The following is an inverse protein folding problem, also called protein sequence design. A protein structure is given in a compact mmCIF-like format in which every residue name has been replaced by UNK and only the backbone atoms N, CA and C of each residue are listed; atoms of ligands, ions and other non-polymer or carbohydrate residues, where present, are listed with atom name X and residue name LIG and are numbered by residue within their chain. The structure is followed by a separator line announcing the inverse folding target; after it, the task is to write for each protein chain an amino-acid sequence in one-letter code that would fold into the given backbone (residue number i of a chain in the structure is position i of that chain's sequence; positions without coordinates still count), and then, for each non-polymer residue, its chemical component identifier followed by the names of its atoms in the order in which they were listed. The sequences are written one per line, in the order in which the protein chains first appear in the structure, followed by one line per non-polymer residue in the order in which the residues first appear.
data_IF_921716193970
#
_entry.id   IF_921716193970
#
_cell.length_a   1.000
_cell.length_b   1.000
_cell.length_c   1.000
_cell.angle_alpha   90.00
_cell.angle_beta   90.00
_cell.angle_gamma   90.00
#
_symmetry.space_group_name_H-M   'P 1'
#
loop_
_entity.id
_entity.type
_entity.pdbx_description
1 polymer ?
#
# COMPACT_ATOMS: atom_id res chain seq x y z
N UNK A 1 -15.06 -7.43 -7.61
CA UNK A 1 -14.66 -6.18 -8.22
C UNK A 1 -13.18 -5.71 -8.01
N UNK A 2 -12.37 -6.15 -8.74
CA UNK A 2 -11.10 -6.44 -8.71
C UNK A 2 -9.69 -6.15 -10.05
N UNK A 3 -10.31 -4.29 -10.24
CA UNK A 3 -10.58 -3.46 -9.28
C UNK A 3 -11.98 -2.91 -9.55
N UNK A 4 -12.75 -1.85 -9.35
CA UNK A 4 -13.84 -0.98 -9.42
C UNK A 4 -13.59 -0.57 -10.72
N UNK A 5 -14.71 -0.89 -11.54
CA UNK A 5 -14.87 -0.12 -13.00
C UNK A 5 -16.10 0.64 -12.97
N UNK A 6 -16.21 1.91 -14.26
CA UNK A 6 -17.04 2.31 -15.14
C UNK A 6 -18.58 1.31 -14.77
N UNK A 7 -18.01 0.17 -15.75
CA UNK A 7 -18.61 -0.96 -15.81
C UNK A 7 -19.66 -1.21 -14.13
N UNK A 8 -19.32 -1.30 -13.54
CA UNK A 8 -19.55 -1.57 -12.38
C UNK A 8 -20.40 -0.61 -11.64
N UNK A 9 -20.03 0.83 -11.67
CA UNK A 9 -20.43 2.11 -11.60
C UNK A 9 -21.96 2.40 -11.96
N UNK A 10 -22.63 1.64 -12.90
CA UNK A 10 -23.42 1.72 -14.06
C UNK A 10 -24.51 0.64 -13.39
N UNK A 11 -23.93 -0.14 -12.04
CA UNK A 11 -25.08 -1.25 -11.82
C UNK A 11 -24.85 -0.38 -10.24
N UNK A 12 -24.16 -0.28 -9.71
CA UNK A 12 -24.30 1.04 -8.46
C UNK A 12 -25.29 1.97 -8.77
N UNK A 13 -24.75 2.81 -9.43
CA UNK A 13 -25.92 4.32 -9.86
C UNK A 13 -27.37 3.37 -10.12
N UNK A 14 -27.36 2.24 -10.73
CA UNK A 14 -28.94 1.80 -10.54
C UNK A 14 -29.73 0.95 -9.42
N UNK A 15 -28.92 0.35 -8.44
CA UNK A 15 -28.91 -0.10 -7.25
C UNK A 15 -29.19 1.04 -6.24
N UNK A 16 -28.44 2.26 -6.40
CA UNK A 16 -28.50 3.80 -5.84
C UNK A 16 -29.98 3.88 -6.49
N UNK A 17 -30.83 3.78 -7.61
CA UNK A 17 -32.00 4.38 -8.26
C UNK A 17 -32.61 3.67 -7.69
N UNK A 18 -32.84 2.68 -7.23
CA UNK A 18 -34.09 1.45 -6.52
C UNK A 18 -34.56 2.36 -5.19
N UNK A 19 -35.68 1.99 -5.12
CA UNK A 19 -36.64 2.48 -3.07
C UNK A 19 -35.71 0.88 -2.52
N UNK A 20 -35.81 1.11 -1.15
CA UNK A 20 -35.01 1.01 -0.26
C UNK A 20 -33.73 1.16 0.34
N UNK A 21 -32.69 0.14 0.88
CA UNK A 21 -31.53 0.70 1.03
C UNK A 21 -30.56 -0.11 0.38
N UNK A 22 -29.71 0.79 -0.04
CA UNK A 22 -28.90 -0.04 -1.01
C UNK A 22 -26.98 -0.48 -0.39
N UNK A 23 -27.12 -1.71 -0.55
CA UNK A 23 -25.71 -2.46 -0.46
C UNK A 23 -25.03 -3.17 -1.66
N UNK A 24 -24.06 -3.07 -1.63
CA UNK A 24 -22.60 -3.86 -2.11
C UNK A 24 -22.40 -4.77 -1.88
N UNK A 25 -22.35 -5.87 -1.68
CA UNK A 25 -21.43 -6.72 -1.10
C UNK A 25 -20.15 -7.19 -1.85
N UNK A 26 -19.31 -7.51 -1.29
CA UNK A 26 -17.72 -7.84 -1.90
C UNK A 26 -17.09 -9.06 -1.59
N UNK A 27 -16.71 -9.66 -2.53
CA UNK A 27 -15.95 -11.24 -2.49
C UNK A 27 -14.56 -10.90 -1.56
N UNK A 28 -14.57 -11.80 -0.86
CA UNK A 28 -12.77 -12.01 -0.06
C UNK A 28 -11.99 -12.38 -0.84
N UNK A 29 -12.20 -13.54 -1.85
CA UNK A 29 -10.97 -14.14 -2.53
C UNK A 29 -10.19 -12.98 -2.92
N UNK A 30 -8.87 -13.36 -2.65
CA UNK A 30 -7.49 -12.76 -3.09
C UNK A 30 -6.55 -13.57 -3.49
N UNK A 31 -5.89 -13.27 -5.39
CA UNK A 31 -5.40 -14.43 -5.74
C UNK A 31 -4.78 -13.28 -7.00
N UNK A 32 -3.48 -13.57 -7.28
CA UNK A 32 -2.51 -12.32 -8.01
C UNK A 32 -3.27 -12.18 -9.24
N UNK A 33 -3.45 -13.30 -10.16
CA UNK A 33 -3.73 -13.02 -11.56
C UNK A 33 -5.00 -12.86 -11.59
N UNK A 34 -6.20 -13.06 -10.86
CA UNK A 34 -7.43 -12.84 -10.91
C UNK A 34 -8.38 -11.67 -10.29
N UNK A 35 -7.48 -11.35 -8.73
CA UNK A 35 -8.50 -10.81 -7.40
C UNK A 35 -7.07 -10.31 -6.66
N UNK A 36 -6.10 -9.04 -7.70
CA UNK A 36 -4.65 -9.17 -6.64
C UNK A 36 -5.13 -8.30 -5.48
N UNK A 37 -6.02 -7.31 -5.29
CA UNK A 37 -6.37 -6.65 -4.16
C UNK A 37 -7.01 -7.11 -3.09
N UNK A 38 -6.60 -7.02 -1.34
CA UNK A 38 -7.05 -7.82 -0.65
C UNK A 38 -8.64 -6.96 -0.61
N UNK A 39 -9.34 -7.48 0.94
CA UNK A 39 -10.92 -7.32 0.89
C UNK A 39 -10.94 -5.72 1.68
N UNK A 40 -9.78 -5.16 2.01
CA UNK A 40 -9.89 -4.22 2.83
C UNK A 40 -9.64 -2.93 1.24
N UNK A 41 -8.67 -3.31 0.49
CA UNK A 41 -8.22 -2.63 -0.35
C UNK A 41 -9.57 -2.39 -1.62
N UNK A 42 -10.42 -3.34 -1.32
CA UNK A 42 -11.54 -3.64 -2.46
C UNK A 42 -12.67 -2.57 -1.82
N UNK A 43 -12.76 -2.69 -0.58
CA UNK A 43 -14.02 -2.05 0.41
C UNK A 43 -13.31 -0.19 -0.25
N UNK A 44 -11.97 -0.03 0.27
CA UNK A 44 -11.64 1.43 0.01
C UNK A 44 -12.13 2.14 -1.24
N UNK A 45 -11.49 0.73 -2.61
CA UNK A 45 -11.26 1.48 -3.55
C UNK A 45 -13.29 1.71 -3.97
N UNK A 46 -14.05 0.93 -3.77
CA UNK A 46 -15.34 0.59 -3.72
C UNK A 46 -16.21 2.14 -3.38
N UNK A 47 -15.57 2.34 -1.89
CA UNK A 47 -15.99 3.49 -1.44
C UNK A 47 -15.70 5.29 -2.18
N UNK A 48 -14.45 5.28 -2.31
CA UNK A 48 -13.95 6.05 -3.48
C UNK A 48 -14.44 6.20 -4.91
N UNK A 49 -14.62 5.11 -5.39
CA UNK A 49 -15.50 5.22 -6.51
C UNK A 49 -16.64 5.26 -6.85
N UNK A 50 -17.68 5.33 -5.91
CA UNK A 50 -18.88 4.65 -6.06
C UNK A 50 -19.30 5.95 -4.70
N UNK A 51 -18.83 6.49 -3.95
CA UNK A 51 -19.30 7.90 -3.05
C UNK A 51 -20.49 7.21 -1.81
N UNK A 52 -20.78 8.00 -1.45
CA UNK A 52 -22.08 7.46 -0.61
C UNK A 52 -23.09 7.11 -0.84
N UNK A 53 -24.42 6.86 -0.45
CA UNK A 53 -25.72 6.44 -0.41
C UNK A 53 -25.53 4.86 -0.44
N UNK A 54 -24.62 4.11 -0.23
CA UNK A 54 -24.53 2.62 -0.60
C UNK A 54 -23.54 1.94 1.13
N UNK A 55 -24.41 0.93 1.00
CA UNK A 55 -23.63 -0.28 2.24
C UNK A 55 -22.55 -0.96 1.62
N UNK A 56 -21.20 -0.77 1.85
CA UNK A 56 -20.13 -1.57 0.81
C UNK A 56 -19.71 -2.20 1.78
N UNK A 57 -19.54 -3.43 1.41
CA UNK A 57 -18.86 -4.49 2.05
C UNK A 57 -19.37 -5.19 3.73
N UNK A 58 -19.00 -6.62 4.02
CA UNK A 58 -18.76 -7.13 5.18
C UNK A 58 -18.31 -8.28 5.17
N UNK A 59 -17.68 -7.90 6.64
CA UNK A 59 -16.50 -9.27 6.63
C UNK A 59 -17.19 -10.62 6.70
N UNK A 60 -18.16 -10.71 7.37
CA UNK A 60 -18.61 -12.16 7.94
C UNK A 60 -19.16 -12.54 5.90
N UNK A 61 -19.68 -11.50 5.22
CA UNK A 61 -20.68 -12.21 4.10
C UNK A 61 -19.62 -12.12 2.85
N UNK A 62 -19.24 -13.47 2.28
CA UNK A 62 -18.05 -14.14 1.15
C UNK A 62 -19.35 -14.69 0.42
N UNK A 63 -20.98 -15.53 0.92
CA UNK A 63 -21.53 -15.68 -1.07
C UNK A 63 -22.69 -15.19 -0.80
N UNK A 64 -23.28 -14.82 -1.82
CA UNK A 64 -24.40 -14.29 -2.19
C UNK A 64 -25.83 -15.10 -1.08
N UNK A 65 -25.53 -16.19 -0.60
CA UNK A 65 -26.27 -17.22 -0.22
C UNK A 65 -26.22 -15.97 1.63
N UNK A 66 -25.01 -15.92 1.40
CA UNK A 66 -24.72 -15.48 3.12
C UNK A 66 -24.96 -13.83 2.72
N UNK A 67 -25.29 -13.38 1.89
CA UNK A 67 -25.82 -11.57 2.08
C UNK A 67 -27.13 -12.08 1.94
N UNK A 68 -27.69 -12.78 1.10
CA UNK A 68 -29.37 -13.03 2.04
C UNK A 68 -30.00 -13.17 3.24
N UNK A 69 -29.28 -14.05 3.36
CA UNK A 69 -28.72 -14.60 4.69
C UNK A 69 -28.80 -13.17 5.65
N UNK A 70 -27.96 -12.18 5.92
CA UNK A 70 -27.49 -11.19 6.52
C UNK A 70 -28.75 -10.09 6.24
N UNK A 71 -29.09 -9.97 4.88
CA UNK A 71 -30.40 -9.02 4.63
C UNK A 71 -31.37 -9.52 5.46
N UNK A 72 -32.11 -10.94 5.69
CA UNK A 72 -32.99 -11.22 6.12
C UNK A 72 -32.60 -11.12 7.82
N UNK A 73 -31.53 -11.28 8.24
CA UNK A 73 -31.36 -10.98 9.94
C UNK A 73 -31.11 -9.59 10.25
N UNK A 74 -31.20 -9.14 9.23
CA UNK A 74 -31.42 -7.02 9.23
C UNK A 74 -32.73 -6.75 9.57
N UNK A 75 -33.41 -7.34 9.10
CA UNK A 75 -35.24 -7.07 9.33
C UNK A 75 -35.57 -7.34 7.57
N UNK A 76 -34.95 -7.32 6.65
CA UNK A 76 -35.00 -6.80 4.97
C UNK A 76 -36.10 -8.02 4.57
N UNK A 77 -37.80 -7.49 3.98
CA UNK A 77 -38.55 -8.12 3.35
C UNK A 77 -38.89 -8.35 1.96
N UNK A 78 -38.05 -7.84 1.36
CA UNK A 78 -38.18 -7.79 0.07
C UNK A 78 -36.60 -6.61 -0.75
N UNK A 79 -36.25 -7.75 -1.49
CA UNK A 79 -35.04 -7.43 -1.94
C UNK A 79 -34.78 -7.09 -3.89
N UNK A 80 -34.27 -6.61 -3.84
CA UNK A 80 -34.38 -6.38 -5.66
C UNK A 80 -32.53 -6.29 -5.79
N UNK A 81 -32.63 -7.50 -6.71
CA UNK A 81 -30.87 -7.77 -6.50
C UNK A 81 -30.93 -7.18 -8.11
N UNK A 82 -29.87 -6.12 -8.45
CA UNK A 82 -29.27 -6.02 -9.57
C UNK A 82 -28.26 -6.71 -10.85
N UNK A 83 -28.60 -7.33 -11.43
CA UNK A 83 -27.89 -8.28 -12.42
C UNK A 83 -27.47 -7.90 -13.60
N UNK A 84 -26.23 -7.96 -14.80
CA UNK A 84 -25.92 -7.83 -15.60
C UNK A 84 -26.75 -8.99 -16.70
N UNK A 85 -27.54 -8.10 -17.99
CA UNK A 85 -28.42 -8.88 -18.62
C UNK A 85 -28.14 -10.32 -18.91
N UNK A 86 -26.52 -11.05 -19.00
CA UNK A 86 -26.34 -12.04 -19.01
C UNK A 86 -26.72 -13.06 -17.94
N UNK A 87 -26.91 -12.43 -16.93
CA UNK A 87 -27.20 -13.37 -15.20
C UNK A 87 -28.55 -13.31 -14.91
N UNK A 88 -29.40 -12.35 -15.55
CA UNK A 88 -30.66 -12.03 -15.31
C UNK A 88 -31.64 -13.52 -14.60
N UNK A 89 -31.55 -14.43 -15.84
CA UNK A 89 -32.43 -15.77 -15.48
C UNK A 89 -31.85 -16.27 -14.24
N UNK A 90 -30.20 -16.59 -14.44
CA UNK A 90 -29.57 -17.57 -13.43
C UNK A 90 -29.67 -16.72 -12.13
N UNK A 91 -29.58 -15.79 -11.96
CA UNK A 91 -29.94 -15.02 -10.43
C UNK A 91 -31.06 -15.20 -10.03
N UNK A 92 -31.95 -14.82 -10.88
CA UNK A 92 -33.47 -15.41 -10.37
C UNK A 92 -33.60 -16.99 -10.31
N UNK A 93 -33.46 -17.76 -10.34
CA UNK A 93 -33.45 -19.17 -10.65
C UNK A 93 -33.26 -19.03 -8.82
N UNK A 94 -31.37 -19.11 -8.62
CA UNK A 94 -30.71 -19.41 -7.72
C UNK A 94 -31.21 -18.83 -7.05
N UNK A 95 -31.78 -17.45 -6.13
CA UNK A 95 -31.92 -16.82 -5.68
C UNK A 95 -33.82 -17.08 -4.92
N UNK A 96 -34.41 -17.69 -5.76
CA UNK A 96 -35.77 -17.96 -5.66
C UNK A 96 -35.91 -19.68 -4.98
N UNK A 97 -34.63 -20.35 -5.61
CA UNK A 97 -34.92 -22.04 -5.04
C UNK A 97 -34.10 -21.91 -3.80
N UNK A 98 -33.89 -21.36 -3.05
CA UNK A 98 -32.96 -21.06 -1.98
C UNK A 98 -33.89 -20.31 -0.77
N UNK A 99 -35.19 -19.33 -1.61
CA UNK A 99 -36.06 -18.96 -0.30
C UNK A 99 -37.20 -19.80 0.14
N UNK A 100 -37.65 -19.44 1.58
CA UNK A 100 -37.76 -20.14 2.51
C UNK A 100 -37.10 -21.86 2.60
N UNK A 101 -35.86 -21.55 2.74
CA UNK A 101 -35.21 -23.12 3.06
C UNK A 101 -33.47 -22.10 3.64
N UNK A 102 -33.04 -21.04 3.04
CA UNK A 102 -31.79 -20.83 3.19
C UNK A 102 -31.98 -18.92 4.52
N UNK A 103 -33.16 -19.16 3.51
CA UNK A 103 -33.51 -17.64 4.10
C UNK A 103 -34.89 -17.04 3.49
N UNK A 104 -35.72 -16.36 4.04
CA UNK A 104 -37.73 -16.02 3.83
C UNK A 104 -37.47 -14.54 3.55
N UNK A 105 -37.75 -14.38 2.00
CA UNK A 105 -38.19 -13.05 1.77
C UNK A 105 -39.44 -13.13 1.36
N UNK A 106 -40.74 -12.42 1.29
CA UNK A 106 -41.45 -12.08 0.73
C UNK A 106 -41.61 -11.78 -0.62
N UNK A 107 -40.96 -10.37 -1.49
CA UNK A 107 -40.40 -10.88 -3.03
C UNK A 107 -39.14 -11.00 -3.08
N UNK A 108 -38.49 -11.56 -3.79
CA UNK A 108 -37.47 -11.21 -4.73
C UNK A 108 -37.21 -10.77 -5.87
N UNK A 109 -36.94 -9.49 -6.62
CA UNK A 109 -36.88 -8.83 -7.74
C UNK A 109 -35.41 -9.20 -8.22
N UNK A 110 -35.89 -9.81 -9.34
CA UNK A 110 -33.99 -9.56 -10.42
C UNK A 110 -34.18 -8.73 -11.30
N UNK A 111 -33.81 -7.49 -11.37
CA UNK A 111 -33.61 -6.59 -12.23
C UNK A 111 -32.48 -6.21 -13.02
N UNK A 112 -32.60 -6.10 -14.19
CA UNK A 112 -31.47 -5.72 -15.59
C UNK A 112 -30.64 -4.35 -15.29
N UNK A 113 -29.29 -4.03 -15.22
CA UNK A 113 -29.40 -2.95 -15.48
C UNK A 113 -28.80 -2.52 -16.66
N UNK A 114 -29.43 -3.17 -17.40
CA UNK A 114 -28.80 -2.78 -19.11
C UNK A 114 -28.19 -3.84 -19.79
N UNK A 115 -28.30 -4.27 -21.43
CA UNK A 115 -27.27 -4.91 -21.72
C UNK A 115 -26.03 -3.88 -21.81
N UNK A 116 -25.07 -4.91 -21.86
CA UNK A 116 -23.46 -4.64 -22.40
C UNK A 116 -23.68 -5.05 -23.79
N UNK A 117 -22.87 -3.59 -24.67
CA UNK A 117 -21.88 -4.16 -25.50
C UNK A 117 -20.73 -4.39 -25.24
N UNK A 118 -20.17 -5.39 -25.63
CA UNK A 118 -18.89 -6.03 -25.47
C UNK A 118 -17.74 -5.08 -26.13
N UNK A 119 -18.11 -4.84 -27.49
CA UNK A 119 -17.51 -3.69 -28.60
C UNK A 119 -17.52 -2.38 -28.12
N UNK A 120 -18.48 -1.74 -27.53
CA UNK A 120 -18.44 -0.44 -27.19
C UNK A 120 -17.47 0.02 -26.75
N UNK A 121 -16.88 1.29 -26.79
CA UNK A 121 -15.80 2.23 -26.64
C UNK A 121 -16.28 3.08 -24.98
N UNK A 122 -15.65 2.80 -23.87
CA UNK A 122 -16.22 3.68 -22.61
C UNK A 122 -16.63 2.46 -22.09
N UNK A 123 -17.62 3.27 -21.35
CA UNK A 123 -18.09 2.42 -20.20
C UNK A 123 -18.92 0.94 -20.16
N UNK A 124 -19.00 0.52 -21.45
CA UNK A 124 -19.83 -0.82 -21.98
C UNK A 124 -18.78 -1.96 -21.87
N UNK A 125 -17.58 -1.38 -22.29
CA UNK A 125 -16.34 -2.20 -22.80
C UNK A 125 -15.56 -2.68 -21.50
N UNK A 126 -15.20 -1.45 -20.60
CA UNK A 126 -14.28 -1.68 -19.28
C UNK A 126 -14.84 -2.87 -18.31
N UNK A 127 -13.88 -3.50 -17.75
CA UNK A 127 -14.07 -4.85 -16.93
C UNK A 127 -12.90 -4.76 -16.27
N UNK A 128 -12.92 -5.19 -15.19
CA UNK A 128 -11.60 -5.37 -14.06
C UNK A 128 -10.43 -6.46 -15.26
N UNK A 129 -11.13 -7.43 -16.13
CA UNK A 129 -10.20 -8.08 -16.45
C UNK A 129 -8.84 -7.10 -17.54
N UNK A 130 -10.03 -7.08 -18.03
CA UNK A 130 -9.26 -5.23 -19.11
C UNK A 130 -8.73 -4.37 -18.33
N UNK A 131 -8.58 -3.83 -17.37
CA UNK A 131 -8.05 -3.36 -16.11
C UNK A 131 -7.07 -4.06 -15.41
N UNK A 132 -7.15 -5.40 -15.08
CA UNK A 132 -6.02 -6.50 -14.89
C UNK A 132 -4.57 -6.21 -15.99
N UNK A 133 -5.13 -6.17 -17.63
CA UNK A 133 -4.28 -6.13 -18.06
C UNK A 133 -3.89 -4.97 -18.62
N UNK A 134 -4.18 -4.14 -18.85
CA UNK A 134 -3.21 -2.66 -18.44
C UNK A 134 -2.47 -2.64 -17.35
N UNK A 135 -3.07 -2.85 -16.63
CA UNK A 135 -2.37 -2.76 -14.89
C UNK A 135 -1.33 -4.10 -15.76
N UNK A 136 -1.39 -5.10 -16.10
CA UNK A 136 -0.35 -5.74 -16.23
C UNK A 136 0.97 -5.54 -17.57
N UNK A 137 0.84 -4.60 -18.33
CA UNK A 137 1.19 -4.03 -19.51
C UNK A 137 2.09 -3.01 -19.31
N UNK A 138 1.74 -2.09 -18.16
CA UNK A 138 2.07 -0.99 -17.76
C UNK A 138 1.27 0.66 -18.00
N UNK A 139 0.10 0.21 -19.01
CA UNK A 139 -0.64 0.85 -19.74
C UNK A 139 -1.84 2.02 -18.57
N UNK A 140 -1.48 2.83 -18.32
CA UNK A 140 -2.00 3.87 -17.02
C UNK A 140 -2.69 4.47 -17.44
N UNK A 141 -2.90 5.52 -19.10
CA UNK A 141 -3.85 6.11 -19.28
C UNK A 141 -5.11 5.02 -19.16
N UNK A 142 -5.10 3.80 -20.12
CA UNK A 142 -6.08 2.98 -20.44
C UNK A 142 -6.55 2.82 -19.09
N UNK A 143 -5.83 2.34 -18.18
CA UNK A 143 -6.67 1.68 -16.80
C UNK A 143 -6.62 2.56 -16.27
N UNK A 144 -6.86 4.37 -15.90
CA UNK A 144 -7.26 5.13 -15.55
C UNK A 144 -8.69 5.32 -15.67
N UNK A 145 -8.59 5.30 -17.24
CA UNK A 145 -10.28 5.78 -18.53
C UNK A 145 -11.02 4.93 -18.01
N UNK A 146 -10.89 3.01 -17.71
CA UNK A 146 -11.52 2.33 -16.89
C UNK A 146 -12.04 2.25 -15.88
N UNK A 147 -11.43 2.71 -14.73
CA UNK A 147 -11.61 2.49 -13.17
C UNK A 147 -12.77 3.91 -12.87
N UNK A 148 -13.85 3.26 -11.93
CA UNK A 148 -14.85 4.09 -11.61
C UNK A 148 -14.43 5.33 -10.72
N UNK A 149 -13.00 5.53 -10.69
CA UNK A 149 -12.80 6.20 -9.25
C UNK A 149 -12.40 7.80 -9.97
N UNK A 150 -12.50 8.86 -9.73
CA UNK A 150 -12.43 10.59 -10.50
C UNK A 150 -11.48 10.93 -10.12
N UNK A 151 -10.39 10.30 -9.40
CA UNK A 151 -9.55 11.12 -8.65
C UNK A 151 -8.25 10.37 -8.80
N UNK A 152 -7.49 11.28 -10.19
CA UNK A 152 -6.08 10.29 -10.74
C UNK A 152 -5.13 10.10 -9.30
N UNK A 153 -4.87 10.93 -8.10
CA UNK A 153 -4.08 9.88 -7.60
C UNK A 153 -4.67 8.44 -7.12
N UNK A 154 -5.76 8.50 -6.77
CA UNK A 154 -6.69 7.31 -6.40
C UNK A 154 -6.42 6.37 -7.65
N UNK A 155 -6.58 7.23 -8.81
CA UNK A 155 -6.17 5.56 -9.76
C UNK A 155 -5.10 5.28 -10.26
N UNK A 156 -3.81 6.03 -9.73
CA UNK A 156 -2.70 6.07 -9.81
C UNK A 156 -2.02 5.39 -8.27
N UNK A 157 -2.61 5.11 -7.13
CA UNK A 157 -2.47 4.17 -5.98
C UNK A 157 -3.39 2.77 -6.37
N UNK A 158 -4.43 2.98 -7.04
CA UNK A 158 -5.14 1.74 -7.67
C UNK A 158 -4.44 0.40 -8.37
N UNK A 159 -4.02 1.29 -9.46
CA UNK A 159 -3.14 0.82 -10.46
C UNK A 159 -2.09 -0.05 -9.61
N UNK A 160 -0.82 1.12 -9.27
CA UNK A 160 -0.05 0.65 -8.16
C UNK A 160 -0.46 -0.45 -7.04
N UNK A 161 -1.77 -0.62 -6.54
CA UNK A 161 -2.04 -1.42 -5.88
C UNK A 161 -2.32 -2.94 -6.44
N UNK A 162 -2.85 -2.72 -7.64
CA UNK A 162 -3.89 -3.76 -8.47
C UNK A 162 -2.32 -4.73 -9.13
N UNK A 163 -0.93 -4.46 -9.05
CA UNK A 163 -0.10 -4.41 -9.62
C UNK A 163 0.78 -5.26 -8.82
N UNK A 164 1.26 -4.69 -7.60
CA UNK A 164 1.59 -5.41 -6.70
C UNK A 164 1.06 -6.53 -6.27
N UNK A 165 -0.35 -6.73 -6.09
CA UNK A 165 -1.12 -7.73 -5.79
C UNK A 165 -0.95 -8.96 -7.14
N UNK A 166 -0.61 -8.51 -8.46
CA UNK A 166 -0.33 -9.32 -9.34
C UNK A 166 1.06 -10.00 -8.72
N UNK A 167 1.79 -9.97 -7.95
CA UNK A 167 3.20 -9.76 -8.07
C UNK A 167 4.50 -9.35 -9.33
N UNK A 168 3.60 -7.99 -10.07
CA UNK A 168 4.80 -6.93 -11.10
C UNK A 168 5.43 -6.09 -10.28
N UNK A 169 6.62 -6.68 -10.11
CA UNK A 169 7.75 -5.56 -9.56
C UNK A 169 8.32 -4.78 -10.84
N UNK A 170 7.39 -3.36 -10.73
CA UNK A 170 8.70 -2.53 -11.49
C UNK A 170 9.64 -2.36 -11.79
N UNK A 171 10.76 -3.27 -12.23
CA UNK A 171 11.98 -2.18 -13.09
C UNK A 171 11.53 -1.68 -13.82
N UNK A 172 11.10 -0.27 -13.50
CA UNK A 172 10.97 0.62 -14.77
C UNK A 172 9.66 1.76 -14.91
N UNK A 173 8.85 1.05 -13.68
CA UNK A 173 7.65 1.96 -13.87
C UNK A 173 7.07 2.87 -12.59
N UNK A 174 8.16 3.38 -12.18
CA UNK A 174 8.40 4.52 -11.54
C UNK A 174 8.61 5.70 -12.06
N UNK A 175 8.12 5.98 -13.06
CA UNK A 175 7.87 7.60 -13.82
C UNK A 175 6.90 8.20 -13.58
N UNK A 176 6.76 9.33 -12.85
CA UNK A 176 5.80 10.62 -12.10
C UNK A 176 4.78 10.11 -11.53
N UNK A 177 5.28 10.10 -10.24
CA UNK A 177 4.01 10.81 -9.31
C UNK A 177 5.22 11.75 -8.82
N UNK A 178 5.66 12.95 -8.68
CA UNK A 178 6.38 13.52 -7.79
C UNK A 178 5.15 13.93 -6.89
N UNK A 179 5.64 12.91 -5.26
CA UNK A 179 5.68 13.10 -4.44
C UNK A 179 6.56 12.89 -3.68
N UNK A 180 8.09 13.82 -3.23
CA UNK A 180 9.34 13.49 -2.68
C UNK A 180 8.43 13.10 -1.32
N UNK A 181 10.02 11.72 -1.25
CA UNK A 181 9.70 11.22 0.19
C UNK A 181 10.30 12.41 0.72
N UNK A 182 9.38 13.30 1.23
CA UNK A 182 9.67 14.21 2.48
C UNK A 182 10.26 13.87 3.87
N UNK A 183 11.19 13.32 3.71
CA UNK A 183 12.65 13.31 4.65
C UNK A 183 12.49 15.22 5.04
N UNK A 184 11.91 15.23 6.66
CA UNK A 184 12.49 16.42 7.45
C UNK A 184 13.42 15.66 8.12
N UNK A 185 14.25 16.89 7.90
CA UNK A 185 15.99 16.92 8.91
C UNK A 185 15.51 17.91 9.92
N UNK A 186 15.22 17.87 10.75
CA UNK A 186 15.72 18.70 12.00
C UNK A 186 16.78 18.52 13.11
N UNK A 187 17.72 19.54 12.88
CA UNK A 187 19.02 19.92 13.10
C UNK A 187 20.04 18.25 12.93
N UNK A 188 20.46 17.48 13.47
CA UNK A 188 21.08 16.15 13.27
C UNK A 188 20.03 15.20 12.56
N UNK A 189 18.69 15.07 13.17
CA UNK A 189 17.98 13.88 12.84
C UNK A 189 17.01 13.92 11.70
N UNK A 190 17.06 13.15 11.06
CA UNK A 190 16.19 12.69 9.99
C UNK A 190 15.42 12.07 9.98
N UNK A 191 14.10 12.17 9.67
CA UNK A 191 13.30 11.11 9.99
C UNK A 191 12.85 10.57 8.61
N UNK A 192 11.97 9.50 8.37
CA UNK A 192 11.36 8.57 7.26
C UNK A 192 10.14 8.38 7.45
N UNK A 193 9.73 8.06 8.79
CA UNK A 193 8.24 7.40 9.53
C UNK A 193 6.82 8.62 10.09
N UNK A 194 6.93 10.07 9.27
CA UNK A 194 6.44 10.99 9.28
C UNK A 194 5.55 10.69 8.24
N UNK A 195 5.21 9.96 7.44
CA UNK A 195 4.45 9.83 6.28
C UNK A 195 3.07 9.52 6.65
N UNK A 196 2.34 9.82 7.71
CA UNK A 196 1.28 9.86 7.62
C UNK A 196 0.18 10.79 8.34
N UNK A 197 0.75 12.00 8.34
CA UNK A 197 -0.13 13.14 9.01
C UNK A 197 0.76 14.86 8.46
N UNK A 198 0.65 15.16 7.14
CA UNK A 198 0.44 16.54 6.99
C UNK A 198 0.86 17.67 7.48
N UNK A 199 0.01 17.77 8.50
CA UNK A 199 -0.01 18.26 9.88
C UNK A 199 1.39 18.34 10.61
N UNK A 200 1.98 16.99 10.69
CA UNK A 200 3.15 17.42 11.58
C UNK A 200 4.17 17.85 10.91
N UNK A 201 4.44 17.58 9.70
CA UNK A 201 5.67 17.87 8.59
C UNK A 201 5.88 19.62 8.54
N UNK A 202 4.26 19.96 8.59
CA UNK A 202 3.81 21.78 8.35
C UNK A 202 4.43 21.87 9.56
N UNK A 203 4.66 21.46 11.13
CA UNK A 203 4.43 22.17 12.19
C UNK A 203 6.44 21.77 12.52
N UNK A 204 6.79 20.69 11.85
CA UNK A 204 8.37 20.59 11.57
C UNK A 204 8.66 21.73 10.82
N UNK A 205 8.88 22.04 9.57
CA UNK A 205 9.48 22.49 8.74
C UNK A 205 9.01 23.99 9.54
N UNK A 206 7.71 24.80 9.69
CA UNK A 206 7.58 26.14 10.39
C UNK A 206 8.15 26.17 11.71
N UNK A 207 9.07 25.21 12.38
CA UNK A 207 9.47 25.44 13.67
C UNK A 207 10.61 24.82 13.85
N UNK A 208 11.30 24.08 13.00
CA UNK A 208 12.55 23.68 12.46
C UNK A 208 14.17 23.96 13.06
N UNK A 209 14.21 25.83 13.17
CA UNK A 209 14.91 26.85 13.87
C UNK A 209 15.22 26.44 15.58
N UNK A 210 13.98 26.53 15.93
CA UNK A 210 13.28 26.13 18.05
C UNK A 210 14.30 25.11 18.29
N UNK A 211 14.78 25.43 19.51
CA UNK A 211 15.59 24.36 20.00
C UNK A 211 14.79 23.45 20.60
N UNK A 212 14.84 22.29 21.30
CA UNK A 212 13.73 21.25 21.29
C UNK A 212 13.01 20.75 20.54
N UNK A 213 13.39 20.97 18.99
CA UNK A 213 12.23 20.83 18.53
C UNK A 213 12.87 19.09 17.67
N UNK A 214 14.42 18.84 17.43
CA UNK A 214 14.92 17.71 17.52
C UNK A 214 14.03 16.38 18.43
N UNK A 215 14.01 16.82 19.24
CA UNK A 215 13.19 15.80 20.30
C UNK A 215 12.01 15.59 20.21
N UNK A 216 11.17 16.46 19.88
CA UNK A 216 9.80 16.35 19.68
C UNK A 216 9.51 15.75 18.23
N UNK A 217 10.22 15.71 17.08
CA UNK A 217 10.59 14.92 16.39
C UNK A 217 10.68 13.79 15.62
N UNK A 218 11.74 12.96 17.60
CA UNK A 218 12.06 11.99 17.61
C UNK A 218 10.77 11.19 18.32
N UNK A 219 10.29 11.63 19.52
CA UNK A 219 9.00 11.43 19.81
C UNK A 219 7.68 11.05 19.02
N UNK A 220 7.83 11.87 17.86
CA UNK A 220 6.72 11.99 17.13
C UNK A 220 6.68 10.58 16.21
N UNK A 221 8.02 10.50 15.85
CA UNK A 221 8.18 9.01 14.95
C UNK A 221 8.29 8.07 15.71
N UNK A 222 8.56 7.69 16.97
CA UNK A 222 8.20 6.75 18.18
C UNK A 222 6.60 6.44 17.88
N UNK A 223 5.47 7.39 18.09
CA UNK A 223 3.92 7.47 17.85
C UNK A 223 3.94 6.40 16.49
N UNK A 224 4.26 7.04 15.10
CA UNK A 224 4.66 7.08 14.21
C UNK A 224 4.81 5.23 13.75
N UNK A 225 5.92 4.96 14.40
CA UNK A 225 6.67 3.72 14.19
C UNK A 225 5.28 2.83 15.07
N UNK A 226 4.99 3.06 16.36
CA UNK A 226 3.73 2.39 17.26
C UNK A 226 2.69 2.24 16.41
N UNK A 227 2.00 3.18 15.88
CA UNK A 227 1.15 2.88 14.53
C UNK A 227 1.42 2.10 13.55
N UNK A 228 2.46 1.92 13.43
CA UNK A 228 2.50 0.96 12.03
C UNK A 228 2.46 -0.50 12.60
N UNK A 229 3.27 -0.77 13.79
CA UNK A 229 3.39 -1.96 14.36
C UNK A 229 1.71 -2.86 14.30
N UNK A 230 1.22 -1.49 15.27
CA UNK A 230 -0.33 -1.78 15.21
C UNK A 230 -1.11 -2.17 14.56
N UNK A 231 -1.22 -1.21 13.32
CA UNK A 231 -1.74 -1.77 12.07
C UNK A 231 -1.33 -2.93 11.18
N UNK A 232 0.41 -3.32 11.10
CA UNK A 232 0.87 -4.16 10.64
C UNK A 232 0.21 -5.84 11.70
N UNK A 233 0.25 -5.45 13.18
CA UNK A 233 -0.56 -6.44 13.59
C UNK A 233 -2.22 -6.59 13.56
N UNK A 234 -2.71 -5.70 13.19
CA UNK A 234 -4.02 -6.02 13.39
C UNK A 234 -4.84 -5.72 14.41
N UNK A 235 -4.28 -5.58 15.16
CA UNK A 235 -4.68 -5.48 16.86
C UNK A 235 -4.07 -5.00 17.69
N UNK A 236 -4.45 -3.77 19.07
CA UNK A 236 -3.65 -3.19 19.53
C UNK A 236 -3.78 -3.91 21.16
N UNK A 237 -2.28 -3.90 21.09
CA UNK A 237 -2.37 -4.30 22.32
C UNK A 237 -2.27 -3.79 23.50
N UNK A 238 -2.72 -4.52 25.03
CA UNK A 238 -2.34 -3.74 26.56
C UNK A 238 -1.19 -2.66 26.53
N UNK A 239 0.30 -3.12 25.90
CA UNK A 239 1.45 -3.05 26.46
C UNK A 239 1.49 -1.37 25.19
N UNK A 240 0.92 -1.55 24.07
CA UNK A 240 1.16 -0.44 23.35
C UNK A 240 0.15 0.78 23.64
N UNK A 241 -1.33 0.50 23.85
CA UNK A 241 -2.14 1.16 24.51
C UNK A 241 -1.65 1.98 25.59
N UNK A 242 -0.96 1.41 26.59
CA UNK A 242 -0.38 2.28 27.90
C UNK A 242 1.06 2.59 27.77
N UNK A 243 1.69 2.34 26.64
CA UNK A 243 2.62 3.07 25.67
C UNK A 243 2.58 4.19 25.19
N UNK A 244 1.22 4.29 24.00
CA UNK A 244 0.91 5.03 23.24
C UNK A 244 0.43 6.43 24.01
N UNK A 245 -0.10 6.44 25.56
CA UNK A 245 -0.33 7.30 26.47
C UNK A 245 1.01 8.36 26.82
N UNK A 246 1.69 7.85 27.20
CA UNK A 246 2.93 7.89 28.03
C UNK A 246 3.58 8.68 26.87
N UNK A 247 3.51 8.36 25.91
CA UNK A 247 4.47 8.73 24.77
C UNK A 247 3.68 9.89 23.94
N UNK A 248 2.70 10.09 23.94
CA UNK A 248 1.71 11.02 23.54
C UNK A 248 2.25 12.19 24.75
N UNK A 249 1.85 12.30 26.47
CA UNK A 249 2.09 12.72 27.14
C UNK A 249 3.87 13.00 27.00
N UNK A 250 4.43 12.42 26.22
CA UNK A 250 5.93 13.26 26.25
C UNK A 250 6.39 14.14 24.87
N UNK A 251 5.25 14.02 24.00
CA UNK A 251 4.88 14.59 23.12
C UNK A 251 4.59 16.41 23.35
N UNK A 252 3.62 15.80 24.21
CA UNK A 252 3.14 17.42 24.73
C UNK A 252 3.67 18.34 25.10
N UNK A 253 4.34 17.52 26.69
CA UNK A 253 5.22 17.93 27.26
C UNK A 253 6.64 18.90 26.40
N UNK A 254 6.38 18.16 25.88
CA UNK A 254 7.92 18.78 24.75
C UNK A 254 7.44 19.86 23.66
N UNK A 255 6.09 20.01 23.25
CA UNK A 255 5.89 20.82 22.58
C UNK A 255 5.20 22.16 22.77
N UNK A 256 5.25 21.47 24.66
CA UNK A 256 4.59 22.94 25.07
C UNK A 256 6.07 23.58 26.09
N UNK A 257 7.29 22.99 26.06
CA UNK A 257 8.37 23.34 26.96
C UNK A 257 8.65 24.52 25.15
N UNK A 258 8.89 23.84 24.22
CA UNK A 258 9.19 24.85 22.51
C UNK A 258 7.88 25.99 22.53
N UNK A 259 6.78 26.08 22.44
CA UNK A 259 6.00 26.88 23.01
C UNK A 259 5.00 26.77 21.35
N UNK A 260 5.06 25.54 21.32
CA UNK A 260 3.89 25.20 19.99
C UNK A 260 2.55 24.16 20.01
N UNK A 261 2.22 23.42 21.37
CA UNK A 261 1.27 22.68 21.79
C UNK A 261 -0.02 22.90 20.90
N UNK A 262 -0.56 24.21 21.00
CA UNK A 262 -1.51 24.08 19.83
C UNK A 262 -1.23 23.76 18.71
N UNK A 263 -0.28 23.79 17.59
CA UNK A 263 0.07 23.38 16.42
C UNK A 263 -0.05 21.85 16.43
N UNK A 264 0.52 21.33 17.63
CA UNK A 264 0.86 19.70 17.65
C UNK A 264 -0.34 18.98 18.13
N UNK A 265 -1.37 19.43 19.38
CA UNK A 265 -2.19 19.04 19.85
C UNK A 265 -3.38 17.75 18.93
N UNK A 266 -3.55 18.84 18.32
CA UNK A 266 -4.91 18.11 17.44
C UNK A 266 -4.68 16.61 16.76
N UNK A 267 -3.04 16.86 15.90
CA UNK A 267 -2.88 15.69 15.05
C UNK A 267 -2.78 14.48 16.13
N UNK A 268 -1.64 15.14 17.17
CA UNK A 268 -1.34 13.85 18.09
C UNK A 268 -2.38 13.36 18.97
N UNK A 269 -3.18 13.86 18.97
CA UNK A 269 -4.40 13.21 19.64
C UNK A 269 -5.02 12.11 18.66
N UNK A 270 -5.69 12.23 17.66
CA UNK A 270 -5.83 11.32 16.49
C UNK A 270 -4.87 10.12 16.06
N UNK A 271 -3.61 10.45 16.10
CA UNK A 271 -3.04 9.25 16.39
C UNK A 271 -2.82 8.54 17.61
N UNK A 272 -2.83 9.14 18.62
CA UNK A 272 -3.40 8.75 19.67
C UNK A 272 -4.16 7.70 20.01
N UNK A 273 -5.13 8.46 19.54
CA UNK A 273 -6.85 7.67 19.77
C UNK A 273 -6.79 6.89 18.91
N UNK A 274 -6.86 6.48 17.46
CA UNK A 274 -6.40 5.45 16.38
C UNK A 274 -5.65 4.00 17.11
N UNK A 275 -4.69 4.31 17.63
CA UNK A 275 -3.98 3.29 18.25
C UNK A 275 -4.54 2.56 19.61
N UNK A 276 -5.20 3.74 20.40
CA UNK A 276 -6.26 3.04 21.87
C UNK A 276 -7.44 2.33 21.34
N UNK A 277 -8.09 2.78 20.35
CA UNK A 277 -8.89 1.98 19.53
C UNK A 277 -8.44 0.76 19.11
N UNK A 278 -7.65 0.47 18.45
CA UNK A 278 -6.97 -0.61 18.21
C UNK A 278 -7.48 -0.87 16.71
N UNK A 279 -7.38 0.16 16.15
CA UNK A 279 -7.79 -0.09 14.34
C UNK A 279 -7.69 1.25 13.48
N UNK A 280 -6.17 0.99 13.95
CA UNK A 280 -5.30 2.81 12.99
C UNK A 280 -5.69 2.52 11.41
N UNK A 281 -6.58 3.59 10.87
CA UNK A 281 -6.36 3.39 9.14
C UNK A 281 -5.03 4.21 8.88
N UNK A 282 -4.52 4.28 7.41
CA UNK A 282 -3.71 4.99 6.77
C UNK A 282 -4.74 6.31 7.00
N UNK A 283 -3.57 7.13 7.37
CA UNK A 283 -3.96 8.45 6.76
C UNK A 283 -4.93 9.44 7.92
N UNK A 284 -5.34 9.32 9.23
CA UNK A 284 -6.19 10.16 10.18
C UNK A 284 -5.16 11.95 10.07
N UNK A 285 -5.84 12.07 9.13
CA UNK A 285 -5.98 13.63 9.40
C UNK A 285 -6.95 14.21 9.22
N UNK A 286 -8.52 13.63 9.55
CA UNK A 286 -9.75 13.71 9.61
C UNK A 286 -9.71 15.14 10.16
N UNK A 287 -9.61 16.25 9.36
CA UNK A 287 -10.00 17.83 10.34
C UNK A 287 -11.27 17.69 9.92
N UNK A 288 -12.60 16.93 10.65
CA UNK A 288 -13.73 17.82 10.47
C UNK A 288 -13.78 19.12 11.35
N UNK A 289 -13.22 20.11 10.53
CA UNK A 289 -13.53 21.64 10.76
C UNK A 289 -13.01 22.21 9.34
N UNK A 290 -13.93 22.32 8.46
CA UNK A 290 -13.88 23.75 7.61
C UNK A 290 -12.48 24.58 7.33
N UNK A 291 -12.19 24.62 6.16
CA UNK A 291 -12.06 25.63 4.91
C UNK A 291 -10.23 25.77 3.94
N UNK A 292 -10.75 25.70 2.89
CA UNK A 292 -9.85 26.70 1.32
C UNK A 292 -8.13 26.60 1.94
N UNK A 293 -7.44 25.84 0.84
CA UNK A 293 -6.02 26.06 0.31
C UNK A 293 -5.80 25.39 -0.89
N UNK A 294 -6.50 26.88 -2.08
CA UNK A 294 -6.13 26.30 -3.57
C UNK A 294 -4.90 26.67 -3.85
N UNK A 295 -3.86 27.12 -3.47
CA UNK A 295 -2.72 28.39 -3.60
C UNK A 295 -1.31 27.61 -3.81
N UNK A 296 -1.14 26.85 -3.57
CA UNK A 296 0.62 26.70 -3.41
C UNK A 296 0.91 25.83 -4.58
N UNK A 297 0.61 25.27 -5.55
CA UNK A 297 1.46 24.86 -7.18
C UNK A 297 2.28 25.80 -7.28
N UNK A 298 3.56 25.86 -7.38
CA UNK A 298 4.71 25.79 -8.42
C UNK A 298 6.26 25.70 -7.76
N UNK A 299 6.85 25.09 -8.60
CA UNK A 299 8.40 24.98 -9.31
C UNK A 299 9.49 24.42 -8.19
N UNK A 300 9.46 22.98 -8.94
CA UNK A 300 10.67 22.64 -9.11
C UNK A 300 12.39 23.44 -8.57
N UNK A 301 13.29 22.13 -8.30
CA UNK A 301 14.08 21.36 -8.82
C UNK A 301 15.31 20.78 -7.96
N UNK A 302 15.04 19.12 -7.46
CA UNK A 302 15.92 18.98 -8.11
C UNK A 302 17.51 18.77 -6.34
N UNK A 303 17.70 17.43 -5.76
CA UNK A 303 18.73 16.53 -5.80
C UNK A 303 18.88 15.28 -4.78
N UNK A 304 19.15 14.15 -5.11
CA UNK A 304 19.15 12.78 -3.99
C UNK A 304 20.39 11.94 -4.12
N UNK A 305 20.62 11.36 -2.92
CA UNK A 305 21.35 10.60 -2.96
C UNK A 305 21.56 9.92 -1.39
N UNK A 306 21.09 8.48 -1.27
CA UNK A 306 22.07 7.17 -1.22
C UNK A 306 21.15 5.81 -1.34
N UNK A 307 22.08 4.58 -1.87
CA UNK A 307 21.46 3.36 -1.87
C UNK A 307 22.14 2.48 -1.25
N UNK A 308 21.32 1.05 -1.56
CA UNK A 308 22.26 -0.23 -1.03
C UNK A 308 22.34 -0.96 -2.06
N UNK A 309 23.35 -1.32 -2.88
CA UNK A 309 23.46 -2.01 -4.61
C UNK A 309 23.99 -3.36 -4.30
N UNK A 310 24.88 -4.12 -3.09
CA UNK A 310 25.87 -5.13 -3.53
C UNK A 310 25.32 -6.88 -2.94
N UNK A 311 24.05 -6.87 -1.87
CA UNK A 311 23.77 -8.07 -1.79
C UNK A 311 22.55 -8.42 -2.93
N UNK A 312 22.12 -7.17 -3.87
CA UNK A 312 21.46 -7.20 -5.05
C UNK A 312 22.14 -8.25 -6.22
N UNK A 313 23.57 -7.48 -6.19
CA UNK A 313 24.42 -7.99 -6.98
C UNK A 313 24.68 -9.44 -7.15
N UNK A 314 24.97 -9.85 -5.68
CA UNK A 314 25.19 -11.36 -5.24
C UNK A 314 24.11 -12.34 -5.51
N UNK A 315 22.87 -11.75 -5.22
CA UNK A 315 21.56 -12.62 -5.30
C UNK A 315 21.30 -12.82 -6.97
N UNK A 316 21.30 -11.65 -7.78
CA UNK A 316 21.48 -11.55 -8.90
C UNK A 316 22.39 -12.85 -9.45
N UNK A 317 23.79 -13.05 -9.23
CA UNK A 317 24.75 -13.83 -9.96
C UNK A 317 24.15 -15.21 -8.98
N UNK A 318 23.78 -15.42 -8.00
CA UNK A 318 23.09 -16.55 -7.40
C UNK A 318 22.02 -17.57 -8.47
N UNK A 319 21.20 -16.64 -8.87
CA UNK A 319 20.10 -16.65 -10.01
C UNK A 319 21.11 -17.51 -11.44
N UNK A 320 21.80 -17.18 -11.61
CA UNK A 320 22.31 -17.48 -12.88
C UNK A 320 22.78 -19.07 -12.99
N UNK A 321 22.21 -19.51 -14.52
CA UNK A 321 22.97 -21.10 -14.41
C UNK A 321 23.79 -20.95 -15.53
N UNK A 322 24.48 -20.07 -16.01
CA UNK A 322 25.77 -20.55 -17.02
C UNK A 322 27.14 -20.67 -16.50
N UNK A 323 26.91 -20.57 -14.84
CA UNK A 323 28.45 -20.92 -14.26
C UNK A 323 29.58 -19.75 -14.64
N UNK A 324 29.24 -18.61 -15.13
CA UNK A 324 30.38 -17.75 -15.37
C UNK A 324 30.34 -17.05 -14.20
N UNK A 325 31.78 -16.62 -13.53
CA UNK A 325 31.93 -15.48 -13.07
C UNK A 325 31.47 -13.84 -13.26
N UNK A 326 31.04 -13.15 -12.35
CA UNK A 326 30.13 -12.01 -12.75
C UNK A 326 31.13 -11.17 -11.63
N UNK A 327 31.52 -9.80 -11.58
CA UNK A 327 31.86 -8.89 -10.96
C UNK A 327 30.93 -8.59 -9.76
N UNK A 328 31.18 -8.28 -8.62
CA UNK A 328 30.34 -7.71 -7.36
C UNK A 328 30.21 -6.23 -7.56
N UNK A 329 30.98 -5.55 -8.39
CA UNK A 329 31.03 -4.62 -8.07
C UNK A 329 31.49 -3.98 -9.96
N UNK A 330 31.00 -2.95 -10.35
CA UNK A 330 31.14 -2.41 -11.51
C UNK A 330 31.34 -1.04 -11.49
N UNK A 331 32.76 -0.19 -11.95
CA UNK A 331 33.23 0.46 -11.49
C UNK A 331 32.79 1.40 -12.66
N UNK A 332 32.46 2.78 -12.75
CA UNK A 332 32.94 4.06 -11.76
C UNK A 332 32.10 5.03 -11.90
N UNK A 333 31.06 5.36 -11.00
CA UNK A 333 30.64 6.94 -10.52
C UNK A 333 30.74 7.31 -8.91
N UNK A 334 31.36 8.47 -8.98
CA UNK A 334 31.79 9.70 -8.32
C UNK A 334 31.09 8.87 -6.58
N UNK A 335 31.02 8.40 -5.95
CA UNK A 335 30.56 7.57 -4.77
C UNK A 335 30.31 6.08 -4.33
N UNK A 336 30.87 5.37 -5.77
CA UNK A 336 31.50 4.09 -5.75
C UNK A 336 32.87 2.94 -5.62
N UNK A 337 32.75 2.30 -4.42
CA UNK A 337 33.99 1.79 -4.57
C UNK A 337 35.25 1.81 -5.33
N UNK A 338 35.93 2.74 -5.06
CA UNK A 338 37.29 2.90 -5.58
C UNK A 338 38.45 2.29 -4.87
N UNK A 339 38.39 1.08 -3.83
CA UNK A 339 39.57 0.88 -2.70
C UNK A 339 39.19 -1.10 -3.22
N UNK A 340 39.87 -1.43 -3.66
CA UNK A 340 41.03 -2.65 -3.78
C UNK A 340 40.61 -3.69 -4.98
N UNK A 341 40.01 -2.93 -6.00
CA UNK A 341 40.00 -3.75 -7.25
C UNK A 341 38.71 -4.48 -7.35
N UNK A 342 38.75 -4.99 -8.27
CA UNK A 342 37.36 -5.95 -8.68
C UNK A 342 37.27 -7.24 -8.50
N UNK A 343 36.15 -7.86 -7.62
CA UNK A 343 35.97 -9.39 -7.51
C UNK A 343 35.08 -9.90 -7.73
N UNK A 344 35.45 -10.77 -8.56
CA UNK A 344 34.27 -11.63 -9.36
C UNK A 344 34.18 -13.00 -8.83
N UNK A 345 32.48 -13.43 -8.53
CA UNK A 345 32.09 -14.60 -7.94
C UNK A 345 31.05 -15.39 -9.21
N UNK A 346 31.06 -16.83 -8.84
CA UNK A 346 30.99 -17.43 -9.76
C UNK A 346 28.76 -17.78 -9.15
N UNK A 347 28.11 -18.01 -10.09
CA UNK A 347 27.11 -18.27 -9.14
C UNK A 347 27.02 -19.35 -8.27
N UNK A 348 27.95 -20.28 -8.38
CA UNK A 348 27.55 -21.64 -7.27
C UNK A 348 28.23 -20.84 -5.68
N UNK A 349 29.22 -19.94 -6.18
CA UNK A 349 29.49 -19.26 -4.27
C UNK A 349 28.87 -18.04 -4.03
N UNK A 350 28.32 -17.19 -5.01
CA UNK A 350 27.73 -16.65 -4.62
C UNK A 350 26.14 -17.14 -4.07
N UNK A 351 25.43 -18.37 -4.48
CA UNK A 351 24.32 -19.05 -3.81
C UNK A 351 24.89 -19.18 -2.10
N UNK A 352 25.72 -20.01 -2.05
CA UNK A 352 26.62 -19.84 -0.87
C UNK A 352 26.80 -19.23 0.18
N UNK A 353 27.05 -18.08 -0.10
CA UNK A 353 27.44 -16.70 -0.03
C UNK A 353 25.87 -16.02 0.46
N UNK A 354 24.68 -16.25 -0.05
CA UNK A 354 23.25 -15.96 -0.08
C UNK A 354 23.00 -16.58 0.92
N UNK A 355 23.26 -17.95 0.67
CA UNK A 355 22.11 -19.12 1.38
C UNK A 355 22.94 -18.59 3.13
N UNK A 356 23.75 -18.67 3.17
CA UNK A 356 24.61 -18.32 4.68
C UNK A 356 24.71 -17.00 5.13
N UNK A 357 24.07 -15.77 4.37
CA UNK A 357 23.75 -14.84 5.11
C UNK A 357 22.17 -14.85 5.36
N UNK A 358 21.32 -15.32 4.63
CA UNK A 358 20.53 -15.66 5.10
C UNK A 358 20.04 -16.26 6.00
N UNK A 359 20.53 -17.48 6.27
CA UNK A 359 20.52 -18.49 7.54
C UNK A 359 21.75 -17.84 8.82
N UNK A 360 22.14 -16.89 9.07
CA UNK A 360 22.56 -15.95 9.82
C UNK A 360 22.52 -14.61 10.07
N UNK A 361 21.32 -13.93 10.58
CA UNK A 361 20.60 -12.85 10.87
C UNK A 361 21.42 -12.22 11.80
N UNK A 362 22.16 -12.67 12.88
CA UNK A 362 22.84 -12.54 13.89
C UNK A 362 23.92 -11.99 13.13
N UNK A 363 24.71 -12.00 11.82
CA UNK A 363 25.84 -11.72 11.43
C UNK A 363 25.46 -10.74 10.22
N UNK A 364 24.62 -10.46 9.76
CA UNK A 364 24.21 -9.66 8.22
C UNK A 364 24.93 -8.34 8.22
N UNK A 365 24.77 -7.65 9.39
CA UNK A 365 25.21 -6.59 9.46
C UNK A 365 26.42 -6.57 9.01
N UNK A 366 27.27 -7.74 9.70
CA UNK A 366 28.99 -7.69 9.91
C UNK A 366 29.58 -8.20 8.39
N UNK A 367 28.28 -9.13 7.45
CA UNK A 367 28.47 -9.00 6.25
C UNK A 367 28.15 -7.93 5.09
N UNK A 368 27.64 -7.19 5.69
CA UNK A 368 27.05 -6.25 4.46
C UNK A 368 28.30 -5.49 4.86
N UNK A 369 28.42 -4.57 6.00
CA UNK A 369 29.95 -3.67 6.12
C UNK A 369 30.83 -4.60 5.18
N UNK A 370 31.30 -5.69 5.26
CA UNK A 370 32.46 -6.21 4.80
C UNK A 370 32.11 -6.08 3.36
N UNK A 371 31.00 -6.36 2.61
CA UNK A 371 31.01 -6.03 1.36
C UNK A 371 31.11 -4.44 0.85
N UNK A 372 31.32 -3.66 1.79
CA UNK A 372 31.54 -2.02 1.27
C UNK A 372 32.86 -2.27 0.81
N UNK A 373 33.94 -3.20 0.22
CA UNK A 373 34.79 -2.83 -0.07
C UNK A 373 36.11 -4.22 -1.25
N UNK A 374 36.49 -4.33 -2.08
CA UNK A 374 37.10 -5.77 -2.36
C UNK A 374 37.68 -6.43 -1.94
N UNK A 375 38.41 -5.40 -1.04
CA UNK A 375 39.60 -6.54 -0.02
C UNK A 375 38.49 -6.68 1.04
N UNK A 376 38.12 -6.40 1.60
CA UNK A 376 36.79 -6.65 3.17
C UNK A 376 35.99 -7.79 2.62
N UNK A 377 35.64 -7.83 1.26
CA UNK A 377 34.59 -8.91 0.74
C UNK A 377 35.52 -10.18 0.28
N UNK A 378 36.66 -10.36 -0.19
CA UNK A 378 37.62 -11.30 -0.08
C UNK A 378 37.95 -11.66 0.75
N UNK A 379 38.50 -10.70 2.01
CA UNK A 379 38.67 -11.38 3.15
C UNK A 379 37.22 -12.40 4.25
N UNK A 380 36.22 -11.77 3.70
CA UNK A 380 35.14 -12.42 4.05
C UNK A 380 34.92 -14.30 3.69
N UNK A 381 34.89 -13.75 2.35
CA UNK A 381 34.82 -14.85 1.20
C UNK A 381 36.27 -16.08 1.55
N UNK A 382 37.22 -15.91 1.61
CA UNK A 382 38.31 -16.84 2.72
C UNK A 382 37.43 -17.44 3.72
N UNK A 383 36.74 -16.44 4.81
CA UNK A 383 36.52 -16.40 6.04
C UNK A 383 35.57 -17.92 5.75
N UNK A 384 34.79 -17.71 4.77
CA UNK A 384 33.23 -18.27 4.37
C UNK A 384 33.84 -19.58 3.43
N UNK A 385 34.99 -19.63 2.81
CA UNK A 385 35.86 -20.90 2.16
C UNK A 385 34.91 -20.55 0.68
N UNK A 386 34.78 -19.50 -0.25
CA UNK A 386 33.99 -19.37 -1.14
C UNK A 386 35.30 -18.73 -2.11
N UNK A 387 35.52 -19.23 -3.53
CA UNK A 387 35.90 -18.93 -4.35
C UNK A 387 35.63 -17.21 -4.98
N UNK A 388 36.73 -17.33 -5.05
CA UNK A 388 36.25 -15.92 -6.05
C UNK A 388 37.40 -15.29 -6.58
N UNK A 389 37.68 -14.47 -7.96
CA UNK A 389 38.92 -13.67 -8.49
C UNK A 389 39.04 -12.41 -8.14
N UNK A 390 40.20 -12.13 -7.56
CA UNK A 390 40.20 -10.38 -6.91
C UNK A 390 40.84 -10.07 -8.46
N UNK A 391 40.56 -9.10 -9.10
CA UNK A 391 41.56 -8.63 -9.95
C UNK A 391 41.93 -7.03 -9.42
N UNK A 392 43.14 -6.81 -8.45
CA UNK A 392 43.88 -5.34 -8.07
C UNK A 392 44.10 -4.66 -9.51
N UNK A 393 43.29 -3.29 -9.53
CA UNK A 393 43.82 -2.67 -10.41
C UNK A 393 45.44 -2.36 -9.62
N UNK A 394 46.57 -1.42 -10.39
CA UNK A 394 48.06 -1.33 -10.46
C UNK A 394 47.65 0.00 -10.35
#
# INVERSE_FOLDING_TARGET
MNPPTIGHKKLVDKVKSQQGTPFLFLTHSQKPATDPLSFAEKVFFADKSFGGGIRIGDKDVKTIIQAMQKLESAGYKDVIYVAGSDRVDSFTKLLNDYNGKDYTFDSIQVMNAGERDPDAEGAEGMSASKMRYHANKGEYDEFEDGVAVNDPKLAKMMFTKVRQGMGITDEGIIEDSDEEKQEVTIGDYTTTHFYMCGSAIKTANKHKDKPGMEDLIRLQDMVYKLEKEVMDAGESTTEAKQFIKKLHDAVMDQAKKIGIEDEVVDYQEKHRDSILKGDPEPGFGRVDVDENIKEFIKKKELKVQQQKPKLDVLNNIAARADGKPFPLSWNAGKGEISVGGKLFVDPINAKKFVSFFDRNVDKQDAMTKALQSATTTAKLFDVLGLKYKLDMER
#
